data_IF_423427307160
#
_entry.id   IF_423427307160
#
_cell.length_a   1.000
_cell.length_b   1.000
_cell.length_c   1.000
_cell.angle_alpha   90.00
_cell.angle_beta   90.00
_cell.angle_gamma   90.00
#
_symmetry.space_group_name_H-M   'P 1'
#
loop_
_entity.id
_entity.type
_entity.pdbx_description
1 polymer ?
#
# COMPACT_ATOMS: atom_id res chain seq x y z
N UNK A 1 45.63 -16.50 -6.66
CA UNK A 1 44.23 -17.96 -6.42
C UNK A 1 44.32 -18.64 -5.03
N UNK A 2 43.13 -17.69 -4.25
CA UNK A 2 42.63 -18.70 -3.29
C UNK A 2 41.32 -18.14 -2.77
N UNK A 3 40.33 -18.55 -3.18
CA UNK A 3 38.61 -18.83 -3.27
C UNK A 3 38.48 -18.83 -1.66
N UNK A 4 37.35 -17.67 -1.34
CA UNK A 4 36.29 -17.79 -0.99
C UNK A 4 35.95 -18.37 0.48
N UNK A 5 36.55 -17.68 1.15
CA UNK A 5 36.10 -18.47 2.82
C UNK A 5 35.56 -17.61 4.02
N UNK A 6 34.38 -15.99 3.18
CA UNK A 6 33.75 -15.49 4.05
C UNK A 6 32.36 -15.30 3.24
N UNK A 7 32.18 -15.52 2.06
CA UNK A 7 30.83 -15.45 1.45
C UNK A 7 29.84 -16.48 1.79
N UNK A 8 29.81 -16.68 3.13
CA UNK A 8 28.81 -17.18 3.63
C UNK A 8 27.51 -16.58 4.91
N UNK A 9 27.92 -15.23 4.74
CA UNK A 9 27.11 -13.76 4.70
C UNK A 9 25.47 -14.74 4.20
N UNK A 10 24.76 -15.39 4.60
CA UNK A 10 23.54 -15.37 4.43
C UNK A 10 23.05 -14.88 3.29
N UNK A 11 23.47 -15.99 2.52
CA UNK A 11 22.01 -15.80 1.00
C UNK A 11 21.20 -15.10 1.30
N UNK A 12 20.62 -13.68 1.34
CA UNK A 12 19.57 -13.20 1.69
C UNK A 12 18.43 -13.74 0.34
N UNK A 13 17.31 -14.75 1.23
CA UNK A 13 16.63 -15.02 0.39
C UNK A 13 16.26 -14.80 -0.01
N UNK A 14 15.85 -14.14 -1.87
CA UNK A 14 15.30 -13.39 -2.46
C UNK A 14 14.14 -14.08 -2.81
N UNK A 15 12.77 -13.20 -2.41
CA UNK A 15 11.28 -13.91 -2.98
C UNK A 15 11.47 -13.67 -4.51
N UNK A 16 10.91 -14.71 -4.85
CA UNK A 16 10.69 -14.85 -6.41
C UNK A 16 9.62 -13.73 -6.93
N UNK A 17 9.20 -13.50 -8.17
CA UNK A 17 8.34 -12.56 -8.83
C UNK A 17 6.99 -12.68 -7.87
N UNK A 18 6.81 -14.05 -8.41
CA UNK A 18 5.46 -14.74 -8.17
C UNK A 18 5.08 -14.62 -6.67
N UNK A 19 6.36 -14.80 -5.81
CA UNK A 19 5.92 -14.89 -4.49
C UNK A 19 5.39 -13.22 -4.02
N UNK A 20 6.46 -12.64 -4.57
CA UNK A 20 5.86 -11.11 -4.16
C UNK A 20 4.57 -10.70 -4.51
N UNK A 21 3.73 -11.32 -5.45
CA UNK A 21 2.55 -10.70 -5.90
C UNK A 21 1.53 -11.67 -5.07
N UNK A 22 1.98 -12.60 -4.88
CA UNK A 22 1.42 -13.33 -3.57
C UNK A 22 1.17 -12.81 -2.37
N UNK A 23 1.94 -12.52 -1.84
CA UNK A 23 2.15 -11.71 -0.56
C UNK A 23 1.57 -10.22 -0.70
N UNK A 24 1.47 -9.34 -1.42
CA UNK A 24 0.94 -8.06 -2.15
C UNK A 24 -0.63 -8.80 -2.10
N UNK A 25 -0.71 -9.56 -3.26
CA UNK A 25 -2.22 -9.57 -3.16
C UNK A 25 -3.16 -10.04 -1.80
N UNK A 26 -1.96 -10.81 -1.49
CA UNK A 26 -2.68 -11.85 0.35
C UNK A 26 -3.10 -10.55 1.27
N UNK A 27 -2.10 -10.03 1.49
CA UNK A 27 -1.78 -8.42 2.20
C UNK A 27 -3.38 -7.50 1.90
N UNK A 28 -3.15 -7.86 0.93
CA UNK A 28 -4.58 -6.58 0.20
C UNK A 28 -5.97 -7.33 0.45
N UNK A 29 -5.99 -8.91 0.04
CA UNK A 29 -7.45 -9.54 0.96
C UNK A 29 -7.64 -9.35 1.78
N UNK A 30 -6.47 -9.75 2.94
CA UNK A 30 -6.88 -9.56 4.15
C UNK A 30 -7.05 -7.94 4.67
N UNK A 31 -6.61 -6.79 3.70
CA UNK A 31 -7.04 -5.41 4.57
C UNK A 31 -8.59 -5.37 3.60
N UNK A 32 -8.38 -5.70 2.57
CA UNK A 32 -10.69 -5.49 2.19
C UNK A 32 -11.11 -6.43 2.97
N UNK A 33 -11.08 -7.41 3.48
CA UNK A 33 -11.71 -8.11 4.76
C UNK A 33 -11.96 -7.67 6.34
N UNK A 34 -10.88 -6.98 6.50
CA UNK A 34 -10.62 -6.61 8.04
C UNK A 34 -11.32 -4.92 7.65
N UNK A 35 -11.06 -4.41 6.57
CA UNK A 35 -12.06 -3.12 6.25
C UNK A 35 -13.36 -3.46 6.46
N UNK A 36 -13.68 -4.03 5.58
CA UNK A 36 -14.71 -4.46 5.29
C UNK A 36 -15.89 -5.01 6.66
N UNK A 37 -15.24 -5.83 7.67
CA UNK A 37 -15.54 -6.51 8.76
C UNK A 37 -15.68 -5.72 9.05
N UNK A 38 -14.57 -4.40 9.62
CA UNK A 38 -14.72 -2.99 10.61
C UNK A 38 -16.15 -2.54 9.86
N UNK A 39 -16.10 -2.30 8.61
CA UNK A 39 -17.35 -1.29 8.58
C UNK A 39 -18.48 -2.13 8.96
N UNK A 40 -18.97 -3.30 8.69
CA UNK A 40 -20.08 -3.87 9.24
C UNK A 40 -20.16 -3.77 10.67
N UNK A 41 -18.98 -4.14 11.33
CA UNK A 41 -19.05 -4.12 12.76
C UNK A 41 -19.42 -2.66 13.54
N UNK A 42 -19.20 -1.81 12.43
CA UNK A 42 -19.36 -0.22 13.45
C UNK A 42 -20.95 -0.13 13.13
N UNK A 43 -21.40 -0.48 12.00
CA UNK A 43 -22.76 -0.36 11.34
C UNK A 43 -22.62 1.45 10.78
N UNK A 44 -23.74 1.98 10.54
CA UNK A 44 -23.90 2.78 9.94
C UNK A 44 -23.23 4.33 10.05
N UNK A 45 -22.34 4.93 10.04
CA UNK A 45 -21.36 5.69 11.03
C UNK A 45 -21.66 7.31 10.47
N UNK A 46 -22.65 7.56 9.12
CA UNK A 46 -22.35 8.73 8.63
C UNK A 46 -21.31 8.88 8.11
N UNK A 47 -21.22 10.69 8.72
CA UNK A 47 -19.80 11.22 8.37
C UNK A 47 -18.46 11.08 8.97
N UNK A 48 -18.02 10.20 9.78
CA UNK A 48 -17.40 10.12 10.83
C UNK A 48 -16.52 8.67 10.11
N UNK A 49 -16.61 7.79 8.77
CA UNK A 49 -15.59 7.48 8.51
C UNK A 49 -14.57 7.86 8.38
N UNK A 50 -13.95 9.12 7.66
CA UNK A 50 -12.74 9.86 7.10
C UNK A 50 -11.94 10.26 8.41
N UNK A 51 -12.38 9.99 9.47
CA UNK A 51 -11.71 10.17 10.85
C UNK A 51 -11.31 9.11 11.67
N UNK A 52 -11.49 8.34 11.51
CA UNK A 52 -11.36 6.61 11.87
C UNK A 52 -10.39 6.17 11.08
N UNK A 53 -10.14 6.82 9.41
CA UNK A 53 -9.49 5.73 8.68
C UNK A 53 -8.18 6.31 8.73
N UNK A 54 -8.15 8.00 9.39
CA UNK A 54 -7.14 8.86 9.73
C UNK A 54 -5.70 8.30 10.28
N UNK A 55 -6.19 7.53 10.97
CA UNK A 55 -4.65 6.89 11.45
C UNK A 55 -4.38 5.73 10.68
N UNK A 56 -5.15 5.17 9.95
CA UNK A 56 -4.41 3.68 9.19
C UNK A 56 -3.92 4.55 7.78
N UNK A 57 -4.73 5.60 7.67
CA UNK A 57 -3.67 6.44 6.14
C UNK A 57 -2.48 7.49 6.68
N UNK A 58 -2.43 7.20 7.52
CA UNK A 58 -0.94 7.89 8.25
C UNK A 58 -0.29 6.71 8.40
N UNK A 59 -0.78 5.40 9.24
CA UNK A 59 0.54 4.42 8.85
C UNK A 59 0.70 3.90 7.57
N UNK A 60 -0.10 4.16 6.66
CA UNK A 60 0.39 3.73 4.98
C UNK A 60 0.99 4.90 4.64
N UNK A 61 0.93 6.23 4.62
CA UNK A 61 1.86 6.98 4.36
C UNK A 61 3.37 7.01 5.26
N UNK A 62 3.71 6.80 6.37
CA UNK A 62 5.05 6.03 7.14
C UNK A 62 5.10 5.26 6.09
N UNK A 63 4.80 4.00 5.88
CA UNK A 63 5.20 2.72 5.37
C UNK A 63 5.82 3.24 3.73
N UNK A 64 5.12 4.03 3.01
CA UNK A 64 5.23 4.31 1.76
C UNK A 64 6.49 5.26 1.58
N UNK A 65 6.41 6.42 2.68
CA UNK A 65 7.53 7.25 2.54
C UNK A 65 9.01 6.31 3.22
N UNK A 66 8.93 5.40 3.81
CA UNK A 66 9.85 4.85 3.99
C UNK A 66 10.65 3.88 2.82
N UNK A 67 9.47 3.22 2.11
CA UNK A 67 9.54 2.22 1.15
C UNK A 67 10.26 3.05 -0.24
N UNK A 68 9.87 4.84 -0.26
CA UNK A 68 10.38 5.47 -1.38
C UNK A 68 11.73 6.04 -1.07
N UNK A 69 12.22 5.91 0.33
CA UNK A 69 13.50 6.27 1.31
C UNK A 69 14.62 5.13 0.56
N UNK A 70 13.98 4.19 1.18
CA UNK A 70 14.30 2.70 0.78
C UNK A 70 14.98 2.43 -1.12
N UNK A 71 14.19 2.80 -1.83
CA UNK A 71 14.05 2.73 -3.19
C UNK A 71 15.04 4.04 -3.64
N UNK A 72 15.09 5.09 -3.00
CA UNK A 72 16.05 6.46 -3.33
C UNK A 72 17.61 5.74 -2.83
N UNK A 73 17.76 4.90 -1.86
CA UNK A 73 19.05 4.85 -1.44
C UNK A 73 19.86 3.76 -2.47
N UNK A 74 18.59 2.71 -2.71
CA UNK A 74 19.14 1.57 -3.71
C UNK A 74 19.23 2.41 -5.13
N UNK A 75 19.16 3.77 -5.79
CA UNK A 75 19.34 4.40 -6.89
C UNK A 75 18.57 3.45 -7.94
N UNK A 76 17.48 2.76 -7.37
CA UNK A 76 16.34 2.50 -8.26
C UNK A 76 15.36 3.28 -8.93
N UNK A 77 15.81 4.06 -9.92
CA UNK A 77 15.02 5.26 -10.50
C UNK A 77 13.51 4.66 -10.83
N UNK A 78 12.64 3.82 -11.10
CA UNK A 78 11.87 2.88 -11.62
C UNK A 78 10.80 2.41 -10.42
N UNK A 79 11.54 2.40 -9.35
CA UNK A 79 10.77 1.73 -8.45
C UNK A 79 10.41 3.14 -7.63
N UNK A 80 11.82 4.23 -7.55
CA UNK A 80 11.64 5.31 -6.71
C UNK A 80 10.07 6.07 -7.34
N UNK A 81 10.14 6.06 -8.70
CA UNK A 81 8.98 6.89 -9.32
C UNK A 81 7.58 6.24 -8.71
N UNK A 82 7.77 4.55 -8.85
CA UNK A 82 6.27 3.76 -8.62
C UNK A 82 5.99 4.21 -6.98
N UNK A 83 6.94 4.63 -5.81
CA UNK A 83 6.92 4.58 -4.81
C UNK A 83 6.76 5.69 -4.83
N UNK A 84 7.03 6.81 -4.99
CA UNK A 84 6.58 8.66 -5.08
C UNK A 84 5.21 8.37 -5.65
N UNK A 85 4.71 7.87 -6.71
CA UNK A 85 3.17 7.40 -6.97
C UNK A 85 2.60 7.15 -6.45
N UNK A 86 2.64 6.26 -5.20
CA UNK A 86 2.12 5.35 -4.10
C UNK A 86 2.17 6.32 -3.00
N UNK A 87 3.00 7.28 -2.60
CA UNK A 87 2.84 8.09 -1.50
C UNK A 87 2.34 9.47 -2.33
N UNK A 88 1.81 9.75 -3.48
CA UNK A 88 1.34 10.99 -4.15
C UNK A 88 -0.34 10.76 -4.44
N UNK A 89 -0.22 9.46 -4.96
CA UNK A 89 -2.22 9.03 -5.21
C UNK A 89 -2.43 8.60 -3.30
N UNK A 90 -2.09 8.54 -2.55
CA UNK A 90 -2.86 7.83 -1.13
C UNK A 90 -2.65 9.64 -0.77
N UNK A 91 -1.86 10.73 -0.54
CA UNK A 91 -2.03 12.29 -0.04
C UNK A 91 -2.98 13.03 -0.58
N UNK A 92 -3.28 12.65 -2.62
CA UNK A 92 -3.94 13.30 -3.05
C UNK A 92 -5.49 12.95 -2.64
N UNK A 93 -5.59 11.59 -2.20
CA UNK A 93 -7.19 11.31 -1.95
C UNK A 93 -7.98 12.25 -1.06
N UNK A 94 -7.22 12.28 0.68
CA UNK A 94 -7.81 12.89 1.46
C UNK A 94 -7.89 14.16 1.01
N UNK A 95 -6.78 14.80 0.49
CA UNK A 95 -6.76 16.20 0.49
C UNK A 95 -7.78 16.43 -0.93
N UNK A 96 -8.30 15.43 -1.73
CA UNK A 96 -9.14 15.79 -2.69
C UNK A 96 -10.41 15.44 -2.36
N UNK A 97 -10.53 14.85 -1.27
CA UNK A 97 -11.64 14.68 -0.54
C UNK A 97 -12.27 15.68 0.25
N UNK A 98 -11.15 16.47 0.70
CA UNK A 98 -11.75 17.50 2.07
C UNK A 98 -11.86 18.71 1.03
N UNK A 99 -11.42 19.18 -0.21
CA UNK A 99 -11.14 20.55 -0.88
C UNK A 99 -12.59 20.35 -2.17
N UNK A 100 -12.46 19.60 -2.62
CA UNK A 100 -13.34 19.20 -3.95
C UNK A 100 -14.68 18.18 -3.22
N UNK A 101 -16.05 18.68 -3.54
CA UNK A 101 -17.26 17.94 -4.36
C UNK A 101 -16.90 16.94 -5.50
N UNK A 102 -16.48 15.57 -4.83
CA UNK A 102 -15.89 14.76 -5.62
C UNK A 102 -17.46 14.31 -5.87
N UNK A 103 -17.79 13.45 -7.30
CA UNK A 103 -18.66 12.58 -7.55
C UNK A 103 -17.99 11.20 -6.86
N UNK A 104 -19.02 10.67 -7.07
CA UNK A 104 -18.55 8.67 -6.58
C UNK A 104 -17.50 8.18 -7.43
N UNK A 105 -17.23 8.45 -8.80
CA UNK A 105 -16.54 7.74 -9.62
C UNK A 105 -15.16 8.61 -9.08
N UNK A 106 -14.66 9.77 -9.09
CA UNK A 106 -13.76 10.10 -8.98
C UNK A 106 -13.24 10.11 -7.83
N UNK A 107 -13.96 9.71 -6.70
CA UNK A 107 -13.41 9.45 -5.47
C UNK A 107 -12.90 7.61 -5.46
N UNK A 108 -12.99 7.48 -6.55
CA UNK A 108 -12.46 6.00 -6.31
C UNK A 108 -11.20 6.21 -7.25
N UNK A 109 -10.45 6.84 -8.55
CA UNK A 109 -9.35 6.95 -9.12
C UNK A 109 -8.60 7.11 -8.52
N UNK A 110 -8.37 7.21 -7.25
CA UNK A 110 -7.01 7.64 -6.55
C UNK A 110 -6.79 6.28 -5.96
N UNK A 111 -7.64 5.20 -5.50
CA UNK A 111 -7.33 4.13 -4.91
C UNK A 111 -6.62 3.24 -5.59
N UNK A 112 -7.26 3.24 -6.94
CA UNK A 112 -7.16 2.75 -8.03
C UNK A 112 -5.77 3.03 -8.79
N UNK A 113 -5.43 3.98 -9.07
CA UNK A 113 -4.09 4.73 -9.20
C UNK A 113 -3.27 4.39 -8.25
N UNK A 114 -3.43 4.53 -6.81
CA UNK A 114 -2.41 3.70 -5.92
C UNK A 114 -2.12 2.16 -5.84
N UNK A 115 -3.21 1.31 -6.11
CA UNK A 115 -3.23 0.10 -6.18
C UNK A 115 -2.40 -0.46 -7.84
N UNK A 116 -2.63 0.17 -9.21
CA UNK A 116 -1.48 0.10 -9.79
C UNK A 116 -0.05 0.28 -9.63
N UNK A 117 -0.24 1.85 -8.62
CA UNK A 117 1.36 2.41 -8.49
C UNK A 117 2.19 1.26 -7.60
N UNK A 118 1.40 0.23 -6.91
CA UNK A 118 1.73 -0.97 -6.21
C UNK A 118 2.00 -2.54 -6.81
N UNK A 119 1.56 -2.53 -7.46
CA UNK A 119 1.61 -3.30 -8.79
C UNK A 119 3.38 -3.50 -9.45
N UNK A 120 3.08 -1.59 -9.61
CA UNK A 120 4.77 -1.40 -10.27
C UNK A 120 5.75 -1.45 -9.61
N UNK A 121 5.39 -1.06 -8.60
CA UNK A 121 6.78 -1.42 -7.29
C UNK A 121 6.70 -2.70 -7.57
N UNK A 122 5.83 -3.60 -7.14
CA UNK A 122 6.30 -4.78 -6.75
C UNK A 122 6.65 -5.65 -8.09
N UNK A 123 6.55 -5.01 -8.96
CA UNK A 123 7.24 -5.41 -10.07
C UNK A 123 8.72 -5.65 -10.69
N UNK A 124 8.86 -4.29 -10.18
CA UNK A 124 10.23 -3.39 -10.47
C UNK A 124 11.07 -3.54 -9.01
N UNK A 125 10.66 -4.15 -7.89
CA UNK A 125 10.96 -4.40 -6.69
C UNK A 125 11.83 -5.67 -6.30
N UNK A 126 13.45 -4.81 -6.57
CA UNK A 126 14.43 -6.57 -6.32
C UNK A 126 14.89 -6.82 -5.02
N UNK A 127 14.52 -5.62 -4.16
CA UNK A 127 15.47 -5.78 -2.88
C UNK A 127 14.96 -6.80 -2.00
N UNK A 128 15.32 -6.57 -0.65
CA UNK A 128 15.35 -7.53 0.21
C UNK A 128 13.64 -8.07 1.01
N UNK A 129 14.06 -9.14 1.81
CA UNK A 129 12.52 -9.95 1.94
C UNK A 129 11.70 -8.34 3.24
N UNK A 130 12.42 -7.78 3.74
CA UNK A 130 11.99 -6.63 4.60
C UNK A 130 11.11 -5.59 4.24
N UNK A 131 11.49 -5.55 2.74
CA UNK A 131 10.53 -4.32 2.30
C UNK A 131 9.70 -5.36 1.38
N UNK A 132 9.62 -6.32 0.99
CA UNK A 132 8.34 -7.07 0.26
C UNK A 132 6.79 -7.05 1.71
N UNK A 133 7.36 -7.26 2.76
CA UNK A 133 6.80 -7.36 3.84
C UNK A 133 5.75 -5.84 4.35
N UNK A 134 6.75 -4.88 4.03
CA UNK A 134 5.99 -3.52 4.21
C UNK A 134 5.44 -3.22 3.06
N UNK A 135 5.59 -3.73 1.97
CA UNK A 135 4.71 -3.04 0.95
C UNK A 135 3.80 -4.02 0.71
N UNK A 136 3.26 -5.13 1.19
CA UNK A 136 2.14 -5.95 1.60
C UNK A 136 1.64 -5.34 2.75
N UNK A 137 2.10 -4.98 3.62
CA UNK A 137 1.72 -4.52 5.02
C UNK A 137 0.88 -2.41 4.53
N UNK A 138 1.62 -2.41 3.42
CA UNK A 138 1.03 -0.64 2.56
C UNK A 138 -0.41 -1.65 2.24
N UNK A 139 -0.49 -2.44 1.56
CA UNK A 139 -1.20 -2.31 0.50
C UNK A 139 -2.69 -3.25 1.36
N UNK A 140 -2.13 -3.71 2.45
CA UNK A 140 -3.57 -4.21 3.37
C UNK A 140 -3.72 -3.02 3.63
N UNK A 141 -2.82 -1.81 4.50
CA UNK A 141 -3.61 -0.76 5.18
C UNK A 141 -4.44 -0.07 4.06
N UNK A 142 -4.03 -0.17 2.54
CA UNK A 142 -4.88 0.69 1.81
C UNK A 142 -6.14 0.25 1.49
N UNK A 143 -6.13 -1.53 1.22
CA UNK A 143 -7.26 -2.28 0.54
C UNK A 143 -8.01 -2.04 2.06
N UNK A 144 -7.92 -1.94 3.41
CA UNK A 144 -8.62 -2.05 4.58
C UNK A 144 -9.60 -0.77 4.61
N UNK A 145 -8.63 0.54 3.79
CA UNK A 145 -9.64 2.12 3.87
C UNK A 145 -10.76 1.60 2.47
N UNK A 146 -10.36 0.80 1.37
CA UNK A 146 -11.18 0.99 0.53
C UNK A 146 -12.07 -0.21 0.82
N UNK A 147 -11.57 -0.75 1.89
CA UNK A 147 -12.82 -2.36 2.22
C UNK A 147 -13.95 -1.35 2.99
N UNK A 148 -13.39 -0.71 4.00
CA UNK A 148 -14.13 0.37 5.42
C UNK A 148 -15.11 1.39 4.20
N UNK A 149 -14.69 2.07 3.25
CA UNK A 149 -15.09 3.49 2.69
C UNK A 149 -16.35 2.93 2.13
N UNK A 150 -15.85 1.72 0.99
CA UNK A 150 -16.56 0.62 -0.31
C UNK A 150 -18.01 0.53 0.60
N UNK A 151 -17.72 -0.47 1.90
CA UNK A 151 -19.11 -0.62 2.40
C UNK A 151 -20.08 0.14 2.93
N UNK A 152 -19.17 1.36 3.61
CA UNK A 152 -19.94 2.19 3.98
C UNK A 152 -20.77 2.91 2.86
N UNK A 153 -20.18 2.80 2.10
CA UNK A 153 -20.62 3.46 0.04
C UNK A 153 -21.83 2.39 0.07
N UNK A 154 -21.71 1.51 0.28
CA UNK A 154 -22.92 0.71 -0.06
C UNK A 154 -24.18 0.44 1.00
N UNK A 155 -23.55 0.92 2.14
CA UNK A 155 -25.06 0.63 2.90
C UNK A 155 -25.46 2.09 3.61
N UNK A 156 -25.18 2.78 2.70
CA UNK A 156 -25.25 4.56 2.67
C UNK A 156 -25.57 5.19 3.74
#
# INVERSE_FOLDING_TARGET
MAYDASEQTIAAVSFRRDERFAVLIGGAAIGVAAGFGAALALGRTGSWPIFIAAPIFLAAAYLAVATFRDALDRRAVGCSIAAALVVLTLLAWPAAGMFFPMTAPQFWIAPAATMGSMLLLASCWSGDQLATYRLSGEAASICAIIGFLGANTLMG
#
